data_IF_771872616819
#
_entry.id   IF_771872616819
#
_cell.length_a   1.000
_cell.length_b   1.000
_cell.length_c   1.000
_cell.angle_alpha   90.00
_cell.angle_beta   90.00
_cell.angle_gamma   90.00
#
_symmetry.space_group_name_H-M   'P 1'
#
loop_
_entity.id
_entity.type
_entity.pdbx_description
1 polymer ?
#
# COMPACT_ATOMS: atom_id res chain seq x y z
N UNK A 1 -6.84 16.22 9.76
CA UNK A 1 -6.13 15.41 9.58
C UNK A 1 -5.76 14.08 9.67
N UNK A 2 -5.90 13.89 10.92
CA UNK A 2 -5.58 12.26 11.49
C UNK A 2 -7.21 11.99 11.27
N UNK A 3 -8.11 12.42 11.22
CA UNK A 3 -9.60 11.86 10.68
C UNK A 3 -9.63 11.37 9.23
N UNK A 4 -8.85 12.53 8.09
CA UNK A 4 -8.82 12.33 6.86
C UNK A 4 -7.96 10.78 6.75
N UNK A 5 -6.58 10.69 7.06
CA UNK A 5 -6.19 9.86 6.76
C UNK A 5 -6.55 8.72 7.54
N UNK A 6 -6.93 8.89 8.80
CA UNK A 6 -7.83 7.01 9.49
C UNK A 6 -9.23 7.01 8.82
N UNK A 7 -10.15 7.85 7.57
CA UNK A 7 -10.80 7.49 7.01
C UNK A 7 -12.01 7.25 8.04
N UNK A 8 -11.68 8.06 9.07
CA UNK A 8 -13.24 8.15 9.97
C UNK A 8 -14.44 9.20 9.28
N UNK A 9 -15.62 8.57 9.88
CA UNK A 9 -16.96 9.40 9.30
C UNK A 9 -17.07 10.73 9.87
N UNK A 10 -17.25 11.34 9.36
CA UNK A 10 -17.57 12.69 10.05
C UNK A 10 -18.68 12.65 10.68
N UNK A 11 -18.49 13.96 12.17
CA UNK A 11 -19.91 13.62 12.70
C UNK A 11 -20.74 14.48 12.11
N UNK A 12 -20.76 15.41 11.16
CA UNK A 12 -22.07 16.03 10.27
C UNK A 12 -21.88 16.23 9.13
N UNK A 13 -22.13 15.06 8.30
CA UNK A 13 -21.73 14.56 6.87
C UNK A 13 -22.42 15.44 6.00
N UNK A 14 -21.73 15.80 5.30
CA UNK A 14 -23.17 16.15 3.87
C UNK A 14 -23.72 15.04 3.38
N UNK A 15 -24.83 14.92 2.92
CA UNK A 15 -25.16 14.24 2.17
C UNK A 15 -24.86 13.96 0.49
N UNK A 16 -24.39 12.95 -0.11
CA UNK A 16 -24.39 13.10 -1.45
C UNK A 16 -25.42 12.67 -2.37
N UNK A 17 -26.17 12.85 -3.62
CA UNK A 17 -26.73 11.95 -4.48
C UNK A 17 -26.44 11.10 -5.05
N UNK A 18 -26.94 9.73 -5.10
CA UNK A 18 -26.27 8.63 -5.25
C UNK A 18 -26.57 8.65 -6.87
N UNK A 19 -27.70 9.11 -7.37
CA UNK A 19 -28.24 8.88 -8.86
C UNK A 19 -27.84 10.34 -9.31
N UNK A 20 -28.44 10.62 -10.99
CA UNK A 20 -28.18 11.65 -11.36
C UNK A 20 -29.80 11.48 -11.88
N UNK A 21 -30.37 13.07 -11.20
CA UNK A 21 -31.65 13.04 -11.39
C UNK A 21 -32.49 14.60 -11.57
N UNK A 22 -33.51 14.90 -11.21
CA UNK A 22 -34.09 15.73 -10.95
C UNK A 22 -34.90 16.16 -9.07
N UNK A 23 -34.36 17.25 -8.17
CA UNK A 23 -35.05 17.18 -7.15
C UNK A 23 -36.29 17.42 -6.97
N UNK A 24 -36.79 16.76 -5.91
CA UNK A 24 -38.28 17.51 -5.55
C UNK A 24 -38.43 17.62 -4.02
N UNK A 25 -38.69 18.41 -3.17
CA UNK A 25 -38.38 18.48 -1.74
C UNK A 25 -40.11 17.94 -1.55
N UNK A 26 -40.07 16.78 -0.50
CA UNK A 26 -40.87 16.11 0.16
C UNK A 26 -41.10 16.77 1.55
N UNK A 27 -42.83 16.08 2.46
CA UNK A 27 -42.75 17.00 3.81
C UNK A 27 -41.80 16.75 4.72
N UNK A 28 -41.94 17.80 5.28
CA UNK A 28 -41.02 17.39 6.86
C UNK A 28 -41.96 17.08 7.84
N UNK A 29 -41.33 15.53 7.72
CA UNK A 29 -41.88 14.88 9.01
C UNK A 29 -40.82 14.07 10.04
N UNK A 30 -40.80 14.64 10.94
CA UNK A 30 -40.33 14.22 12.48
C UNK A 30 -39.09 14.99 12.48
N UNK A 31 -38.96 16.20 12.42
CA UNK A 31 -38.14 17.20 12.34
C UNK A 31 -36.87 16.84 11.23
N UNK A 32 -37.45 15.98 10.14
CA UNK A 32 -36.66 15.79 9.17
C UNK A 32 -37.14 16.32 7.55
N UNK A 33 -36.54 16.90 6.75
CA UNK A 33 -36.80 17.62 5.61
C UNK A 33 -36.58 16.56 4.42
N UNK A 34 -37.96 15.94 3.98
CA UNK A 34 -37.42 14.52 2.87
C UNK A 34 -36.89 15.19 1.22
N UNK A 35 -36.05 14.74 0.72
CA UNK A 35 -35.66 15.59 -0.53
C UNK A 35 -35.60 13.88 -1.21
N UNK A 36 -36.21 13.84 -2.38
CA UNK A 36 -36.14 13.27 -3.49
C UNK A 36 -35.82 13.35 -4.76
N UNK A 37 -34.79 13.00 -5.06
CA UNK A 37 -34.21 12.55 -6.52
C UNK A 37 -34.57 11.33 -7.39
N UNK A 38 -35.13 12.04 -8.40
CA UNK A 38 -36.18 11.48 -9.56
C UNK A 38 -35.03 11.37 -11.00
N UNK A 39 -34.62 10.30 -11.18
CA UNK A 39 -33.56 9.93 -12.08
C UNK A 39 -34.53 9.67 -13.33
N UNK A 40 -34.09 10.48 -14.66
CA UNK A 40 -34.72 9.99 -15.71
C UNK A 40 -35.32 8.90 -16.12
N UNK A 41 -34.85 7.27 -15.64
CA UNK A 41 -35.62 5.97 -15.86
C UNK A 41 -36.55 6.09 -15.01
N UNK A 42 -37.08 6.68 -14.19
CA UNK A 42 -38.00 7.02 -12.73
C UNK A 42 -37.74 6.11 -11.98
N UNK A 43 -36.20 6.25 -11.75
CA UNK A 43 -35.84 5.54 -10.17
C UNK A 43 -35.92 6.80 -9.55
N UNK A 44 -36.73 6.89 -8.12
CA UNK A 44 -36.38 7.77 -7.19
C UNK A 44 -35.46 7.34 -5.93
N UNK A 45 -34.79 8.13 -5.35
CA UNK A 45 -34.37 7.80 -3.98
C UNK A 45 -34.39 9.03 -3.09
N UNK A 46 -34.81 8.67 -2.06
CA UNK A 46 -35.23 9.51 -0.96
C UNK A 46 -34.01 9.88 -0.16
N UNK A 47 -33.47 11.56 0.64
CA UNK A 47 -32.40 11.85 1.28
C UNK A 47 -33.44 11.72 2.40
N UNK A 48 -32.86 12.01 3.75
CA UNK A 48 -33.62 12.35 5.05
C UNK A 48 -32.38 13.72 5.89
N UNK A 49 -32.73 15.34 5.14
CA UNK A 49 -32.15 15.89 5.74
C UNK A 49 -32.64 16.49 7.07
N UNK A 50 -31.53 16.54 8.09
CA UNK A 50 -31.60 17.23 9.77
C UNK A 50 -32.18 18.52 9.61
N UNK A 51 -33.33 18.99 10.27
CA UNK A 51 -33.19 20.69 9.98
C UNK A 51 -32.73 21.36 10.59
N UNK A 52 -32.56 22.21 10.08
CA UNK A 52 -31.76 23.33 10.44
C UNK A 52 -30.44 23.70 9.61
N UNK A 53 -30.13 22.44 8.56
CA UNK A 53 -28.73 22.61 7.85
C UNK A 53 -28.86 23.37 6.64
N UNK A 54 -28.14 23.80 6.36
CA UNK A 54 -28.58 24.67 5.12
C UNK A 54 -28.42 23.81 3.17
N UNK A 55 -29.34 23.67 2.95
CA UNK A 55 -29.66 23.01 1.72
C UNK A 55 -29.08 23.68 0.10
N UNK A 56 -28.52 22.96 -0.23
CA UNK A 56 -27.26 23.97 -1.76
C UNK A 56 -28.31 23.92 -2.87
N UNK A 57 -29.20 22.66 -2.97
CA UNK A 57 -29.95 22.72 -4.16
C UNK A 57 -31.79 23.15 -4.01
N UNK A 58 -31.67 23.37 -5.34
CA UNK A 58 -33.33 24.09 -5.41
C UNK A 58 -34.14 23.35 -5.80
N UNK A 59 -35.45 23.39 -5.88
CA UNK A 59 -36.76 22.14 -6.05
C UNK A 59 -36.70 22.78 -8.06
N UNK A 60 -36.76 21.44 -8.24
CA UNK A 60 -36.26 21.53 -9.75
C UNK A 60 -35.61 21.73 -10.56
N UNK A 61 -34.07 21.45 -9.64
CA UNK A 61 -32.94 21.35 -10.04
C UNK A 61 -32.39 20.46 -10.37
N UNK A 62 -31.71 20.22 -11.66
CA UNK A 62 -31.01 18.66 -11.78
C UNK A 62 -29.72 18.62 -11.21
N UNK A 63 -29.88 17.64 -10.79
CA UNK A 63 -28.00 16.79 -9.92
C UNK A 63 -27.47 16.08 -10.66
N UNK A 64 -26.10 16.13 -10.69
CA UNK A 64 -25.13 14.55 -11.00
C UNK A 64 -24.88 14.01 -9.61
N UNK A 65 -24.60 12.74 -9.85
CA UNK A 65 -24.32 11.69 -8.89
C UNK A 65 -22.88 12.37 -8.09
N UNK A 66 -22.80 12.14 -6.73
CA UNK A 66 -22.26 12.69 -6.19
C UNK A 66 -21.68 13.93 -5.56
N UNK A 67 -22.86 14.91 -6.28
CA UNK A 67 -23.16 15.95 -5.50
C UNK A 67 -23.71 16.51 -4.16
N UNK A 68 -22.97 17.50 -3.21
CA UNK A 68 -23.92 17.26 -2.19
C UNK A 68 -25.13 18.44 -1.94
N UNK A 69 -25.89 17.30 -1.50
CA UNK A 69 -27.25 18.13 -1.19
C UNK A 69 -27.43 19.21 -0.36
N UNK A 70 -26.20 19.17 0.93
CA UNK A 70 -26.29 20.09 2.03
C UNK A 70 -24.85 20.34 2.22
N UNK A 71 -24.76 21.33 2.81
CA UNK A 71 -23.56 21.93 3.84
C UNK A 71 -22.78 20.91 4.53
N UNK A 72 -21.49 20.95 4.35
CA UNK A 72 -20.87 19.97 5.28
C UNK A 72 -20.10 19.05 4.58
N UNK A 73 -18.76 18.22 5.20
CA UNK A 73 -17.44 17.78 5.03
C UNK A 73 -18.09 16.27 4.61
N UNK A 74 -17.45 15.81 3.06
CA UNK A 74 -18.43 14.73 2.81
C UNK A 74 -17.79 13.80 3.44
N UNK A 75 -18.40 12.45 3.37
CA UNK A 75 -17.93 10.88 3.42
C UNK A 75 -16.93 10.55 2.64
N UNK A 76 -15.90 9.84 2.88
CA UNK A 76 -14.48 9.39 2.07
C UNK A 76 -15.36 8.11 1.40
N UNK A 77 -16.03 7.07 2.31
CA UNK A 77 -16.66 6.17 1.76
C UNK A 77 -17.94 6.47 0.67
N UNK A 78 -18.54 7.27 0.85
CA UNK A 78 -19.77 7.32 0.27
C UNK A 78 -19.26 7.99 -1.41
N UNK A 79 -18.35 8.92 -1.33
CA UNK A 79 -17.27 9.15 -2.29
C UNK A 79 -16.95 8.16 -3.00
N UNK A 80 -16.26 6.80 -2.31
CA UNK A 80 -16.10 6.15 -3.18
C UNK A 80 -17.02 4.88 -3.61
N UNK A 81 -18.07 4.76 -3.11
CA UNK A 81 -19.07 4.11 -3.73
C UNK A 81 -20.20 4.85 -4.58
N UNK A 82 -20.20 6.23 -4.73
CA UNK A 82 -20.86 6.77 -5.96
C UNK A 82 -20.22 7.15 -7.20
N UNK A 83 -18.72 8.27 -6.87
CA UNK A 83 -17.65 8.69 -7.99
C UNK A 83 -16.55 8.20 -8.00
N UNK A 84 -16.24 6.90 -6.95
CA UNK A 84 -15.03 5.34 -7.27
C UNK A 84 -14.02 6.24 -7.36
N UNK A 85 -12.99 5.39 -7.21
CA UNK A 85 -11.41 5.29 -6.87
C UNK A 85 -10.73 6.80 -6.92
N UNK A 86 -10.93 7.21 -8.13
CA UNK A 86 -10.12 8.51 -8.80
C UNK A 86 -10.45 9.46 -8.33
N UNK A 87 -11.90 10.10 -8.27
CA UNK A 87 -12.74 11.35 -7.80
C UNK A 87 -12.25 10.97 -6.00
N UNK A 88 -12.21 10.19 -5.14
CA UNK A 88 -11.93 9.59 -4.02
C UNK A 88 -10.60 10.34 -3.64
N UNK A 89 -9.08 9.94 -4.54
CA UNK A 89 -7.76 10.40 -4.65
C UNK A 89 -8.03 11.66 -4.77
N UNK A 90 -8.85 12.24 -5.66
CA UNK A 90 -8.45 13.41 -5.85
C UNK A 90 -8.99 14.74 -4.69
N UNK A 91 -10.40 14.41 -4.15
CA UNK A 91 -10.19 14.69 -2.82
C UNK A 91 -9.18 14.88 -1.86
N UNK A 92 -9.12 13.47 -1.42
CA UNK A 92 -8.61 13.27 -0.07
C UNK A 92 -7.09 13.92 -0.30
N UNK A 93 -6.92 14.46 -1.47
CA UNK A 93 -5.11 14.86 -1.83
C UNK A 93 -5.90 16.32 -1.41
N UNK A 94 -6.39 16.81 -2.00
CA UNK A 94 -6.87 18.73 -1.73
C UNK A 94 -7.78 18.51 -0.90
N UNK A 95 -8.19 17.83 0.05
CA UNK A 95 -8.99 17.98 1.55
C UNK A 95 -7.20 18.12 2.80
N UNK A 96 -6.62 17.05 1.95
CA UNK A 96 -5.02 16.75 2.81
C UNK A 96 -4.54 18.39 2.84
N UNK A 97 -4.26 18.81 1.06
CA UNK A 97 -3.13 19.66 0.68
C UNK A 97 -4.05 20.80 1.89
N UNK A 98 -5.43 21.10 1.80
CA UNK A 98 -5.91 22.23 2.34
C UNK A 98 -5.05 22.60 3.48
N UNK A 99 -5.32 21.40 4.65
CA UNK A 99 -4.90 21.83 6.07
C UNK A 99 -3.53 22.18 5.88
N UNK A 100 -2.30 21.57 4.89
CA UNK A 100 -1.45 21.87 5.48
C UNK A 100 -1.30 23.31 4.96
N UNK A 101 -1.43 23.32 3.48
CA UNK A 101 -1.48 25.06 3.26
C UNK A 101 -2.21 25.85 3.93
N UNK A 102 -3.22 25.27 5.05
CA UNK A 102 -3.59 26.43 6.18
C UNK A 102 -2.67 27.07 7.23
N UNK A 103 -1.75 25.97 7.08
CA UNK A 103 -0.53 25.57 8.10
C UNK A 103 0.76 26.39 7.66
N UNK A 104 0.65 27.03 6.74
CA UNK A 104 2.15 27.35 5.96
C UNK A 104 2.76 26.56 5.42
N UNK A 105 2.57 24.83 5.48
CA UNK A 105 3.22 23.89 5.01
C UNK A 105 3.28 23.67 3.46
N UNK A 106 4.02 24.09 2.62
CA UNK A 106 4.15 23.34 1.42
C UNK A 106 5.03 21.69 1.05
N UNK A 107 3.90 20.83 0.75
CA UNK A 107 4.40 19.26 0.94
C UNK A 107 3.84 19.44 -1.03
N UNK A 108 4.61 18.43 -1.66
CA UNK A 108 4.50 18.03 -2.86
C UNK A 108 3.41 16.51 -2.67
N UNK A 109 2.23 16.48 -3.65
CA UNK A 109 1.01 16.05 -3.78
C UNK A 109 1.85 14.73 -3.55
N UNK A 110 2.57 14.26 -4.60
CA UNK A 110 3.28 12.97 -4.76
C UNK A 110 3.59 11.95 -3.26
N UNK A 111 4.05 12.75 -2.21
CA UNK A 111 3.51 12.21 -0.88
C UNK A 111 2.34 11.89 0.07
N UNK A 112 1.50 12.62 -0.22
CA UNK A 112 0.09 12.53 0.08
C UNK A 112 -0.82 11.50 -0.94
N UNK A 113 -0.59 11.09 -2.21
CA UNK A 113 -0.93 10.64 -3.26
C UNK A 113 -0.19 9.10 -3.04
N UNK A 114 0.61 9.04 -2.51
CA UNK A 114 1.57 7.60 -2.04
C UNK A 114 0.91 7.02 -1.31
N UNK A 115 0.77 7.85 0.02
CA UNK A 115 -0.48 7.79 1.44
C UNK A 115 -1.94 6.64 0.73
N UNK A 116 -2.53 7.77 0.02
CA UNK A 116 -4.09 7.37 -0.40
C UNK A 116 -3.70 5.56 -0.87
N UNK A 117 -2.88 5.45 -2.12
CA UNK A 117 -2.57 4.89 -2.91
C UNK A 117 -2.39 3.46 -1.96
N UNK A 118 -1.86 3.31 -0.48
CA UNK A 118 -2.23 2.17 0.29
C UNK A 118 -3.32 2.35 1.06
N UNK A 119 -4.02 3.35 1.77
CA UNK A 119 -5.76 3.25 2.06
C UNK A 119 -6.27 2.31 0.64
N UNK A 120 -6.17 2.36 -0.36
CA UNK A 120 -7.23 1.64 -1.56
C UNK A 120 -6.83 0.82 -2.27
N UNK A 121 -5.96 -0.16 -1.29
CA UNK A 121 -5.11 -1.36 -1.97
C UNK A 121 -5.68 -2.36 -1.41
N UNK A 122 -6.92 -2.11 -0.77
CA UNK A 122 -7.94 -3.33 -0.65
C UNK A 122 -9.02 -3.61 -1.63
N UNK A 123 -9.98 -5.00 -1.33
CA UNK A 123 -10.69 -4.63 -2.16
C UNK A 123 -11.63 -6.02 -1.26
N UNK A 124 -12.74 -5.87 -1.00
CA UNK A 124 -13.88 -6.43 -0.75
C UNK A 124 -14.30 -7.38 -1.64
N UNK A 125 -14.57 -8.84 -1.49
CA UNK A 125 -15.34 -9.51 -2.37
C UNK A 125 -16.65 -9.97 -1.75
N UNK A 126 -17.47 -9.45 -3.19
CA UNK A 126 -18.80 -9.53 -3.37
C UNK A 126 -19.64 -10.65 -3.48
N UNK A 127 -18.77 -11.29 -5.14
CA UNK A 127 -19.22 -12.22 -5.66
C UNK A 127 -17.77 -13.25 -6.04
N UNK A 128 -18.19 -14.73 -5.63
CA UNK A 128 -16.85 -15.14 -5.62
C UNK A 128 -16.66 -15.53 -6.90
N UNK A 129 -17.55 -16.38 -7.82
CA UNK A 129 -17.49 -16.65 -8.81
C UNK A 129 -16.90 -18.59 -9.03
N UNK A 130 -15.96 -18.65 -9.91
CA UNK A 130 -15.16 -19.52 -9.69
C UNK A 130 -14.12 -19.57 -9.24
N UNK A 131 -13.65 -18.65 -8.60
CA UNK A 131 -12.07 -18.33 -7.59
C UNK A 131 -12.33 -18.84 -6.46
N UNK A 132 -10.97 -18.93 -5.62
CA UNK A 132 -10.50 -19.67 -4.58
C UNK A 132 -11.16 -18.95 -3.15
N UNK A 133 -11.64 -17.64 -3.40
CA UNK A 133 -11.79 -16.77 -2.66
C UNK A 133 -13.15 -16.92 -1.84
N UNK A 134 -13.14 -16.38 -0.50
CA UNK A 134 -14.35 -16.34 0.32
C UNK A 134 -15.23 -14.81 0.35
N UNK A 135 -16.31 -15.53 0.33
CA UNK A 135 -17.91 -14.56 0.27
C UNK A 135 -17.27 -13.53 1.74
N UNK A 136 -17.12 -12.15 1.26
CA UNK A 136 -16.78 -10.89 1.98
C UNK A 136 -15.42 -10.52 2.37
N UNK A 137 -14.47 -11.36 2.16
CA UNK A 137 -13.36 -11.66 2.20
C UNK A 137 -12.25 -10.32 1.64
N UNK A 138 -11.37 -10.02 2.52
CA UNK A 138 -10.44 -8.16 2.05
C UNK A 138 -9.58 -9.13 1.38
N UNK A 139 -9.12 -8.53 0.33
CA UNK A 139 -7.70 -9.28 -0.70
C UNK A 139 -7.05 -7.96 -1.10
N UNK A 140 -5.80 -8.19 -1.21
CA UNK A 140 -5.25 -7.14 -2.31
C UNK A 140 -5.41 -7.27 -3.60
N UNK A 141 -5.56 -5.68 -3.87
CA UNK A 141 -5.80 -5.37 -5.83
C UNK A 141 -5.20 -6.20 -6.16
N UNK A 142 -3.91 -6.64 -6.10
CA UNK A 142 -2.91 -6.91 -7.13
C UNK A 142 -3.29 -8.63 -7.16
N UNK A 143 -3.55 -9.18 -5.70
CA UNK A 143 -3.86 -10.95 -5.56
C UNK A 143 -5.19 -10.78 -6.21
N UNK A 144 -6.07 -10.21 -6.13
CA UNK A 144 -7.20 -10.18 -6.68
C UNK A 144 -7.50 -9.98 -7.99
N UNK A 145 -6.52 -9.04 -8.94
CA UNK A 145 -6.85 -9.45 -10.38
C UNK A 145 -5.45 -10.58 -11.08
N UNK A 146 -4.56 -10.84 -10.44
CA UNK A 146 -3.90 -12.23 -10.40
C UNK A 146 -4.88 -13.21 -10.38
N UNK A 147 -5.61 -13.49 -9.51
CA UNK A 147 -6.56 -14.27 -9.32
C UNK A 147 -7.71 -14.54 -10.70
N UNK A 148 -8.26 -13.65 -10.56
CA UNK A 148 -9.08 -13.58 -11.75
C UNK A 148 -8.67 -13.70 -13.03
N UNK A 149 -7.48 -13.14 -13.21
CA UNK A 149 -6.56 -13.52 -15.19
C UNK A 149 -6.69 -14.65 -15.00
N UNK A 150 -6.31 -15.72 -13.59
CA UNK A 150 -6.04 -16.96 -13.99
C UNK A 150 -6.94 -17.81 -14.28
N UNK A 151 -7.96 -16.80 -13.54
CA UNK A 151 -9.85 -18.16 -13.63
C UNK A 151 -10.67 -17.60 -14.93
N UNK A 152 -10.11 -16.58 -15.54
CA UNK A 152 -10.53 -16.11 -16.99
C UNK A 152 -9.71 -17.05 -17.73
N UNK A 153 -8.55 -17.52 -17.82
CA UNK A 153 -7.29 -17.99 -18.72
C UNK A 153 -8.29 -19.25 -18.72
N UNK A 154 -8.42 -20.09 -17.55
CA UNK A 154 -9.12 -21.18 -17.94
C UNK A 154 -10.74 -21.04 -17.85
N UNK A 155 -11.14 -20.45 -18.63
CA UNK A 155 -12.85 -19.81 -19.04
C UNK A 155 -13.83 -20.18 -18.06
N UNK A 156 -13.31 -20.03 -16.61
CA UNK A 156 -14.46 -19.66 -15.61
C UNK A 156 -14.53 -18.43 -15.65
N UNK A 157 -15.64 -18.16 -14.05
CA UNK A 157 -16.14 -16.82 -14.04
C UNK A 157 -15.58 -15.81 -12.92
N UNK A 158 -15.09 -15.02 -13.38
CA UNK A 158 -14.28 -14.14 -12.17
C UNK A 158 -15.11 -13.75 -11.29
N UNK A 159 -14.33 -13.62 -9.98
CA UNK A 159 -15.13 -12.59 -8.82
C UNK A 159 -15.02 -11.31 -9.01
N UNK A 160 -16.25 -10.51 -8.58
CA UNK A 160 -16.41 -9.39 -8.01
C UNK A 160 -16.43 -8.97 -6.84
N UNK A 161 -15.73 -7.84 -6.78
CA UNK A 161 -15.12 -6.91 -5.78
C UNK A 161 -15.83 -5.53 -5.83
N UNK A 162 -15.62 -5.25 -4.43
CA UNK A 162 -15.70 -3.79 -4.08
C UNK A 162 -14.61 -3.13 -4.05
N UNK A 163 -14.22 -2.06 -4.17
CA UNK A 163 -12.47 -1.42 -3.78
C UNK A 163 -13.57 -0.56 -2.21
N UNK A 164 -12.26 -1.11 -1.16
CA UNK A 164 -12.12 -0.69 0.00
C UNK A 164 -11.20 0.32 0.52
N UNK A 165 -11.99 1.45 1.20
CA UNK A 165 -11.33 2.40 1.69
C UNK A 165 -10.79 2.33 3.38
N UNK A 166 -9.63 2.21 3.54
CA UNK A 166 -8.93 1.82 4.65
C UNK A 166 -7.98 2.74 5.41
N UNK A 167 -8.63 3.24 6.84
CA UNK A 167 -7.34 4.10 7.66
C UNK A 167 -6.50 3.79 7.48
N UNK A 168 -5.07 4.15 7.25
CA UNK A 168 -3.57 4.25 7.56
C UNK A 168 -3.42 3.24 8.54
N UNK A 169 -3.77 3.38 10.17
CA UNK A 169 -3.27 2.41 10.99
C UNK A 169 -3.93 1.04 10.53
N UNK A 170 -5.39 0.71 9.83
CA UNK A 170 -6.23 -0.62 9.69
C UNK A 170 -5.00 -1.27 8.42
N UNK A 171 -4.34 -0.32 7.55
CA UNK A 171 -4.18 -0.89 6.55
C UNK A 171 -2.52 -1.27 6.55
N UNK A 172 -1.85 -0.67 8.02
CA UNK A 172 -0.34 -1.04 7.93
C UNK A 172 -0.81 -2.32 8.67
N UNK A 173 -1.47 -2.48 9.82
CA UNK A 173 -1.93 -3.70 10.13
C UNK A 173 -2.61 -5.37 8.89
N UNK A 174 -2.92 -4.44 7.65
CA UNK A 174 -3.53 -5.45 7.06
C UNK A 174 -2.29 -6.00 5.91
N UNK A 175 -1.50 -6.15 6.48
CA UNK A 175 -0.03 -6.26 5.30
C UNK A 175 0.20 -7.70 5.31
N UNK A 176 0.76 -8.42 4.28
CA UNK A 176 1.02 -9.73 4.02
C UNK A 176 2.27 -10.11 5.41
N UNK A 177 2.76 -9.53 5.02
CA UNK A 177 4.15 -9.63 6.41
C UNK A 177 3.34 -8.98 7.36
N UNK A 178 3.42 -10.65 8.45
CA UNK A 178 3.11 -10.26 10.25
C UNK A 178 4.52 -9.50 10.73
N UNK A 179 5.79 -9.40 10.45
CA UNK A 179 6.94 -8.91 10.57
C UNK A 179 6.74 -7.18 10.79
N UNK A 180 6.17 -6.82 9.53
CA UNK A 180 6.12 -5.92 9.41
C UNK A 180 4.72 -5.21 10.50
N UNK A 181 3.53 -6.21 10.33
CA UNK A 181 2.48 -5.34 11.05
C UNK A 181 2.95 -5.58 12.68
N UNK A 182 3.39 -6.37 13.24
CA UNK A 182 3.84 -6.59 14.54
C UNK A 182 4.68 -5.27 15.25
N UNK A 183 5.94 -5.20 14.17
CA UNK A 183 6.78 -4.19 14.54
C UNK A 183 5.85 -2.48 14.42
N UNK A 184 4.72 -2.21 13.89
CA UNK A 184 4.39 -0.99 14.14
C UNK A 184 3.55 -0.93 15.25
N UNK A 185 1.96 -1.69 15.10
CA UNK A 185 1.33 -2.17 16.64
C UNK A 185 0.56 -3.45 17.10
N UNK A 186 -0.02 -3.44 17.83
CA UNK A 186 -0.37 -4.63 18.46
C UNK A 186 0.71 -5.84 18.11
N UNK A 187 1.47 -5.66 18.60
CA UNK A 187 2.43 -6.92 18.16
C UNK A 187 2.11 -8.08 18.90
N UNK A 188 1.62 -8.59 20.03
CA UNK A 188 0.96 -9.74 20.46
C UNK A 188 -0.14 -9.89 19.94
N UNK A 189 -1.15 -9.57 19.62
CA UNK A 189 -2.01 -10.33 18.62
C UNK A 189 -1.77 -10.44 17.20
N UNK A 190 -1.04 -9.90 16.83
CA UNK A 190 -0.62 -9.98 15.42
C UNK A 190 0.48 -11.19 15.50
N UNK A 191 1.66 -11.79 16.38
CA UNK A 191 1.45 -12.75 16.21
C UNK A 191 1.57 -13.80 16.95
N UNK A 192 0.82 -13.93 17.79
CA UNK A 192 -0.32 -14.71 17.75
C UNK A 192 -1.15 -15.22 16.70
N UNK A 193 -1.77 -14.10 15.92
CA UNK A 193 -2.75 -14.48 14.88
C UNK A 193 -1.76 -15.21 13.94
N UNK A 194 -0.51 -14.53 13.54
CA UNK A 194 0.36 -15.43 12.81
C UNK A 194 0.71 -16.75 13.14
N UNK A 195 0.53 -17.20 14.73
CA UNK A 195 1.20 -18.22 14.88
C UNK A 195 0.09 -19.23 14.64
N UNK A 196 -1.19 -18.76 15.05
CA UNK A 196 -2.22 -19.81 15.38
C UNK A 196 -2.03 -19.91 13.58
N UNK A 197 -2.26 -18.86 12.67
CA UNK A 197 -2.64 -19.40 10.82
C UNK A 197 -1.12 -20.17 10.38
N UNK A 198 -0.08 -20.16 11.39
CA UNK A 198 1.14 -20.86 10.52
C UNK A 198 1.42 -20.21 9.54
N UNK A 199 1.29 -19.23 9.47
CA UNK A 199 1.78 -17.58 8.65
C UNK A 199 3.31 -17.99 8.35
N UNK A 200 3.38 -17.67 6.59
CA UNK A 200 5.52 -17.32 6.35
C UNK A 200 5.29 -16.19 5.61
N UNK A 201 6.18 -15.06 6.07
CA UNK A 201 6.60 -14.54 5.80
C UNK A 201 7.67 -14.24 4.47
N UNK A 202 7.45 -13.93 3.26
CA UNK A 202 8.08 -13.54 2.45
C UNK A 202 9.19 -12.79 2.63
N UNK A 203 9.36 -11.76 2.84
CA UNK A 203 10.25 -11.37 3.08
C UNK A 203 10.63 -9.77 2.12
N UNK A 204 9.95 -9.77 1.33
CA UNK A 204 9.08 -9.05 0.00
C UNK A 204 9.44 -7.36 0.50
N UNK A 205 9.28 -6.71 1.67
CA UNK A 205 9.32 -5.55 2.08
C UNK A 205 11.00 -5.42 2.75
N UNK A 206 10.91 -3.51 2.74
CA UNK A 206 11.87 -3.08 3.42
C UNK A 206 12.46 -3.67 4.58
N UNK A 207 11.10 -3.19 5.16
CA UNK A 207 11.31 -3.20 7.14
C UNK A 207 11.33 -5.17 7.63
N UNK A 208 10.72 -5.64 7.40
CA UNK A 208 11.02 -7.19 7.20
C UNK A 208 12.65 -7.18 7.44
N UNK A 209 13.16 -7.03 6.01
CA UNK A 209 14.31 -7.58 5.72
C UNK A 209 15.34 -7.24 6.81
N UNK A 210 15.14 -5.54 6.81
CA UNK A 210 16.32 -4.49 8.03
C UNK A 210 15.75 -5.20 9.51
N UNK A 211 14.77 -5.50 9.67
CA UNK A 211 14.68 -6.30 10.94
C UNK A 211 15.24 -7.78 11.03
N UNK A 212 15.27 -8.13 10.60
CA UNK A 212 15.75 -9.53 9.80
C UNK A 212 17.67 -9.54 9.94
N UNK A 213 18.21 -8.20 9.27
CA UNK A 213 19.26 -7.81 9.35
C UNK A 213 19.38 -8.53 7.84
N UNK A 214 18.86 -8.13 6.88
CA UNK A 214 19.06 -9.24 5.34
C UNK A 214 19.53 -7.65 4.57
N UNK A 215 19.47 -7.68 3.43
CA UNK A 215 20.10 -6.56 2.41
C UNK A 215 18.60 -6.45 1.95
N UNK A 216 18.39 -4.84 1.73
CA UNK A 216 16.58 -4.95 1.34
C UNK A 216 16.54 -5.11 0.15
N UNK A 217 15.77 -5.32 -0.80
CA UNK A 217 15.46 -5.76 -2.43
C UNK A 217 15.19 -3.90 -2.55
N UNK A 218 16.70 -3.26 -2.86
CA UNK A 218 16.20 -2.33 -3.48
C UNK A 218 17.96 -1.75 -3.28
N UNK A 219 18.39 -1.28 -4.76
CA UNK A 219 19.85 -0.84 -4.79
C UNK A 219 20.46 -2.36 -4.81
N UNK A 220 21.54 -2.54 -4.24
CA UNK A 220 22.50 -3.54 -4.36
C UNK A 220 22.00 -4.95 -3.91
N UNK A 221 21.01 -4.73 -3.27
CA UNK A 221 19.87 -6.17 -2.62
C UNK A 221 19.07 -6.49 -3.82
N UNK A 222 18.57 -5.87 -4.63
CA UNK A 222 18.04 -6.17 -6.13
C UNK A 222 18.80 -7.64 -6.27
N UNK A 223 17.56 -8.33 -6.55
CA UNK A 223 17.73 -9.54 -7.41
C UNK A 223 18.52 -9.69 -8.73
N UNK A 224 18.21 -8.73 -9.39
CA UNK A 224 19.43 -8.13 -10.23
C UNK A 224 20.74 -8.15 -10.52
N UNK A 225 20.71 -7.59 -9.27
CA UNK A 225 22.32 -7.34 -8.86
C UNK A 225 22.78 -8.93 -8.03
N UNK A 226 22.17 -9.11 -7.21
CA UNK A 226 22.61 -10.92 -7.09
C UNK A 226 22.88 -11.96 -8.00
N UNK A 227 21.97 -11.83 -9.01
CA UNK A 227 22.47 -12.47 -10.40
C UNK A 227 23.39 -12.17 -11.45
N UNK A 228 24.40 -11.13 -11.08
CA UNK A 228 25.31 -11.14 -11.88
C UNK A 228 26.39 -11.99 -11.72
N UNK A 229 26.68 -12.45 -12.84
CA UNK A 229 27.95 -13.41 -12.92
C UNK A 229 29.32 -12.91 -13.41
N UNK A 230 30.36 -12.64 -12.95
CA UNK A 230 31.42 -12.40 -13.31
C UNK A 230 31.37 -13.26 -14.72
N UNK A 231 32.01 -12.03 -15.58
CA UNK A 231 32.66 -13.08 -17.09
C UNK A 231 33.72 -14.21 -16.45
N UNK A 232 33.70 -15.13 -17.26
CA UNK A 232 34.96 -16.21 -17.11
C UNK A 232 36.04 -15.12 -17.20
N UNK A 233 36.40 -14.61 -18.12
CA UNK A 233 37.33 -13.68 -18.99
C UNK A 233 38.10 -12.93 -17.11
N UNK A 234 37.03 -12.06 -16.61
CA UNK A 234 37.57 -11.49 -15.16
C UNK A 234 37.83 -12.84 -14.16
N UNK A 235 37.06 -13.85 -14.05
CA UNK A 235 37.37 -15.27 -12.83
C UNK A 235 38.61 -15.67 -13.51
N UNK A 236 39.00 -16.06 -14.53
CA UNK A 236 40.63 -16.26 -14.72
C UNK A 236 41.56 -15.43 -14.84
N UNK A 237 41.43 -14.04 -14.63
CA UNK A 237 42.60 -12.63 -14.21
C UNK A 237 42.44 -13.25 -12.98
N UNK A 238 41.47 -12.70 -12.23
CA UNK A 238 41.68 -12.66 -11.21
C UNK A 238 42.27 -14.20 -10.32
N UNK A 239 42.15 -15.12 -11.24
CA UNK A 239 42.28 -16.67 -10.52
C UNK A 239 43.67 -16.18 -11.31
N UNK A 240 44.55 -16.12 -11.91
CA UNK A 240 45.99 -15.53 -12.13
C UNK A 240 46.59 -14.63 -11.60
N UNK A 241 45.73 -13.67 -11.10
CA UNK A 241 46.48 -12.36 -9.91
C UNK A 241 46.38 -13.30 -8.48
N UNK A 242 45.62 -14.00 -8.25
CA UNK A 242 45.85 -14.83 -6.87
C UNK A 242 47.19 -16.02 -6.97
N UNK A 243 47.39 -16.19 -8.10
CA UNK A 243 48.48 -17.53 -8.34
C UNK A 243 49.96 -17.04 -8.30
N UNK A 244 49.57 -15.76 -8.52
CA UNK A 244 50.80 -14.39 -8.88
C UNK A 244 51.21 -14.34 -7.18
N UNK A 245 50.06 -13.61 -7.11
CA UNK A 245 50.51 -13.35 -5.43
C UNK A 245 51.15 -14.27 -4.50
N UNK A 246 50.45 -15.83 -4.55
CA UNK A 246 50.59 -16.47 -3.52
C UNK A 246 52.13 -17.10 -4.35
N UNK A 247 52.41 -16.91 -5.74
CA UNK A 247 53.58 -17.44 -6.12
C UNK A 247 54.88 -16.23 -5.36
N UNK A 248 54.40 -15.15 -5.30
CA UNK A 248 55.63 -14.09 -4.91
C UNK A 248 55.49 -14.16 -3.69
N UNK A 249 54.68 -14.47 -2.54
CA UNK A 249 54.77 -15.10 -1.21
C UNK A 249 55.77 -16.04 -0.80
N UNK A 250 55.63 -17.52 -1.81
CA UNK A 250 56.36 -18.57 -1.35
C UNK A 250 58.03 -18.28 -1.67
N UNK A 251 58.15 -16.91 -2.94
CA UNK A 251 59.26 -16.91 -2.96
C UNK A 251 59.89 -16.30 -1.76
N UNK A 252 59.70 -15.43 -1.65
CA UNK A 252 59.97 -14.38 -0.20
C UNK A 252 60.00 -15.19 1.05
N UNK A 253 59.36 -16.32 1.25
CA UNK A 253 59.65 -17.10 2.40
C UNK A 253 60.43 -17.68 2.28
N UNK A 254 60.92 -18.32 0.38
CA UNK A 254 62.10 -19.52 0.52
C UNK A 254 63.07 -18.13 0.74
N UNK A 255 63.36 -17.10 0.52
CA UNK A 255 64.46 -16.00 0.12
C UNK A 255 64.73 -15.83 2.08
N UNK A 256 64.12 -15.96 2.68
CA UNK A 256 64.26 -15.30 3.90
C UNK A 256 64.30 -16.59 4.91
N UNK A 257 64.44 -17.82 4.65
CA UNK A 257 64.64 -18.87 5.23
C UNK A 257 66.18 -19.18 4.72
N UNK A 258 66.29 -18.69 3.39
CA UNK A 258 67.80 -19.01 2.46
C UNK A 258 68.69 -17.61 3.56
N UNK A 259 68.48 -16.40 4.05
CA UNK A 259 68.83 -15.59 4.56
C UNK A 259 68.95 -15.86 6.24
N UNK A 260 68.00 -16.70 6.61
CA UNK A 260 68.01 -17.25 8.05
C UNK A 260 69.31 -18.38 8.17
N UNK A 261 69.70 -19.57 7.10
CA UNK A 261 70.38 -20.30 7.57
C UNK A 261 71.70 -19.65 6.86
N UNK A 262 72.00 -18.40 5.81
CA UNK A 262 72.86 -18.03 6.21
C UNK A 262 73.78 -17.32 7.34
N UNK A 263 72.52 -16.56 8.08
CA UNK A 263 73.02 -15.78 9.29
C UNK A 263 73.30 -16.70 10.28
N UNK A 264 72.73 -18.31 10.32
CA UNK A 264 73.03 -19.40 11.46
C UNK A 264 74.26 -19.71 10.76
N UNK A 265 74.27 -19.64 9.98
CA UNK A 265 76.16 -20.79 9.31
C UNK A 265 77.22 -19.63 9.76
N UNK A 266 76.67 -18.10 9.05
CA UNK A 266 77.60 -17.23 9.89
C UNK A 266 78.59 -17.66 11.21
N UNK A 267 77.18 -17.18 12.00
CA UNK A 267 77.20 -17.00 13.73
C UNK A 267 77.90 -19.06 14.10
N UNK A 268 78.01 -19.65 13.52
CA UNK A 268 78.30 -21.17 14.04
C UNK A 268 79.70 -20.86 13.20
N UNK A 269 80.60 -20.09 12.64
CA UNK A 269 81.64 -20.06 12.01
C UNK A 269 82.16 -19.00 12.72
N UNK A 270 81.71 -17.93 13.44
CA UNK A 270 82.31 -17.15 14.08
C UNK A 270 82.90 -17.59 15.86
N UNK A 271 82.42 -18.52 16.26
CA UNK A 271 82.49 -19.52 17.96
C UNK A 271 83.95 -20.17 16.78
#
# INVERSE_FOLDING_TARGET
>A
MVELFEARKPRETAIISEIDGVVKFGEVAKGQRKIYVTADNGEEKEYSVQRGVHVNVQEGERLKAGEPLMDGPLNPHDILAVLGEKELQGYLVNEIQEVYRLQGVAISDKHIETIVRQMLRWVKIEEVGDTSFLLEQQIDKFRFREENERVIAKGGRPAIGRPLLLGITKASLSTDSFISAASFQETTRVLTEASINGSVDSLRGLKENVIVGRLIPAGTGMEYYRNIQLSQELEEAAARVQQEVTAAFEEAERELELMRQEGEAEEMAAE
#
